data_IF_427155744306
#
_entry.id   IF_427155744306
#
_cell.length_a   1.000
_cell.length_b   1.000
_cell.length_c   1.000
_cell.angle_alpha   90.00
_cell.angle_beta   90.00
_cell.angle_gamma   90.00
#
_symmetry.space_group_name_H-M   'P 1'
#
loop_
_entity.id
_entity.type
_entity.pdbx_description
1 polymer ?
#
# COMPACT_ATOMS: atom_id res chain seq x y z
N UNK A 1 -49.83 -14.99 -28.05
CA UNK A 1 -49.93 -15.77 -26.58
C UNK A 1 -48.47 -16.01 -26.37
N UNK A 2 -48.01 -15.53 -25.81
CA UNK A 2 -46.32 -15.97 -25.13
C UNK A 2 -46.60 -15.89 -23.55
N UNK A 3 -45.83 -17.17 -22.79
CA UNK A 3 -46.06 -17.24 -22.04
C UNK A 3 -44.78 -16.40 -21.13
N UNK A 4 -45.22 -16.02 -19.63
CA UNK A 4 -44.61 -15.20 -18.98
C UNK A 4 -43.71 -15.81 -17.79
N UNK A 5 -42.28 -16.34 -17.98
CA UNK A 5 -42.28 -17.05 -16.93
C UNK A 5 -41.66 -15.79 -15.46
N UNK A 6 -42.69 -16.24 -14.71
CA UNK A 6 -42.14 -15.64 -13.03
C UNK A 6 -41.11 -16.68 -12.49
N UNK A 7 -40.12 -16.24 -12.29
CA UNK A 7 -39.37 -16.42 -11.31
C UNK A 7 -39.32 -16.03 -9.78
N UNK A 8 -39.42 -17.33 -9.23
CA UNK A 8 -40.00 -17.06 -7.69
C UNK A 8 -38.79 -17.29 -6.79
N UNK A 9 -38.10 -15.82 -6.32
CA UNK A 9 -36.77 -16.21 -5.42
C UNK A 9 -37.17 -16.27 -4.12
N UNK A 10 -36.31 -17.20 -3.47
CA UNK A 10 -36.84 -17.52 -2.01
C UNK A 10 -35.75 -17.08 -1.34
N UNK A 11 -36.51 -15.88 -0.64
CA UNK A 11 -35.42 -15.44 0.73
C UNK A 11 -35.05 -16.35 1.65
N UNK A 12 -34.34 -16.88 2.02
CA UNK A 12 -34.01 -17.49 3.06
C UNK A 12 -33.32 -16.52 4.51
N UNK A 13 -34.00 -16.29 5.88
CA UNK A 13 -33.61 -15.66 6.51
C UNK A 13 -32.92 -16.48 7.58
N UNK A 14 -31.71 -16.27 7.47
CA UNK A 14 -30.47 -16.18 8.53
C UNK A 14 -30.43 -15.47 9.70
N UNK A 15 -31.03 -16.69 11.16
CA UNK A 15 -30.81 -15.64 12.42
C UNK A 15 -29.69 -16.03 12.97
N UNK A 16 -28.86 -15.19 12.80
CA UNK A 16 -27.68 -14.84 14.37
C UNK A 16 -27.94 -14.71 15.37
N UNK A 17 -28.05 -15.84 16.10
CA UNK A 17 -27.99 -15.86 17.98
C UNK A 17 -26.74 -14.99 18.16
N UNK A 18 -26.67 -14.09 19.30
CA UNK A 18 -25.21 -13.26 19.71
C UNK A 18 -25.17 -13.85 21.35
N UNK A 19 -24.36 -14.32 21.79
CA UNK A 19 -23.84 -14.81 22.74
C UNK A 19 -23.19 -13.65 23.34
N UNK A 20 -23.32 -13.71 24.88
CA UNK A 20 -23.28 -12.05 25.64
C UNK A 20 -21.32 -12.47 25.46
N UNK A 21 -20.93 -11.81 25.27
CA UNK A 21 -19.45 -11.09 25.85
C UNK A 21 -18.83 -10.72 27.26
N UNK A 22 -18.51 -11.93 28.12
CA UNK A 22 -17.73 -11.37 29.20
C UNK A 22 -16.98 -10.35 29.53
N UNK A 23 -17.20 -9.67 29.94
CA UNK A 23 -15.97 -8.49 30.39
C UNK A 23 -15.11 -8.95 31.62
N UNK A 24 -14.00 -8.94 31.57
CA UNK A 24 -13.17 -9.21 32.30
C UNK A 24 -12.68 -8.08 32.55
N UNK A 25 -12.91 -7.56 34.17
CA UNK A 25 -12.61 -6.51 34.91
C UNK A 25 -11.23 -6.75 35.32
N UNK A 26 -10.53 -5.99 35.20
CA UNK A 26 -8.79 -6.04 34.93
C UNK A 26 -8.87 -4.92 36.45
N UNK A 27 -8.37 -5.28 37.79
CA UNK A 27 -7.76 -4.42 38.64
C UNK A 27 -6.48 -3.91 38.69
N UNK A 28 -6.58 -2.47 39.17
CA UNK A 28 -5.26 -1.93 39.17
C UNK A 28 -3.75 -2.32 40.27
N UNK A 29 -3.03 -2.58 39.68
CA UNK A 29 -2.01 -3.00 40.46
C UNK A 29 -1.18 -1.88 41.41
N UNK A 30 -0.59 -1.56 42.50
CA UNK A 30 -0.59 -0.79 43.27
C UNK A 30 1.18 -0.31 42.55
N UNK A 31 1.44 1.01 42.84
CA UNK A 31 2.73 1.44 42.14
C UNK A 31 3.53 1.12 43.69
N UNK A 32 4.67 0.92 43.81
CA UNK A 32 5.64 0.70 44.70
C UNK A 32 6.71 1.74 44.32
N UNK A 33 6.62 3.18 45.34
CA UNK A 33 8.25 3.65 45.04
C UNK A 33 9.18 3.17 45.57
N UNK A 34 9.96 3.41 44.99
CA UNK A 34 10.95 2.98 46.16
C UNK A 34 12.55 4.64 45.97
N UNK A 35 13.07 4.95 46.92
CA UNK A 35 13.45 5.61 47.15
C UNK A 35 14.80 5.40 46.90
N UNK A 36 15.50 6.69 46.14
CA UNK A 36 17.09 6.99 45.77
C UNK A 36 17.99 7.52 46.83
N UNK A 37 19.21 6.47 46.84
CA UNK A 37 20.36 6.93 47.79
C UNK A 37 21.29 6.82 46.44
N UNK A 38 22.05 7.74 46.85
CA UNK A 38 23.34 8.64 46.00
C UNK A 38 24.37 8.28 46.77
N UNK A 39 24.92 7.76 46.07
CA UNK A 39 26.92 8.07 46.17
C UNK A 39 27.47 8.66 44.83
N UNK A 40 28.43 9.19 44.96
CA UNK A 40 29.38 9.76 44.08
C UNK A 40 30.41 9.43 44.28
N UNK A 41 30.92 8.42 43.31
CA UNK A 41 32.16 7.42 42.73
C UNK A 41 32.91 8.13 41.72
N UNK A 42 33.87 8.57 41.62
CA UNK A 42 34.94 9.41 41.13
C UNK A 42 35.62 8.48 39.98
N UNK A 43 35.16 9.45 38.35
CA UNK A 43 35.22 8.54 37.21
C UNK A 43 36.92 8.94 36.61
N UNK A 44 37.43 7.73 36.58
CA UNK A 44 38.81 8.15 35.97
C UNK A 44 38.90 7.50 34.36
N UNK A 45 39.50 8.03 33.93
CA UNK A 45 39.36 7.92 32.46
C UNK A 45 40.14 7.11 31.47
N UNK A 46 38.52 6.45 30.96
CA UNK A 46 39.62 4.98 30.23
C UNK A 46 39.91 5.55 28.78
N UNK A 47 40.99 5.89 28.24
CA UNK A 47 40.96 5.51 26.58
C UNK A 47 41.59 4.20 26.72
N UNK A 48 41.12 3.94 25.36
CA UNK A 48 41.61 2.37 24.37
C UNK A 48 40.33 1.47 24.25
N UNK A 49 39.06 1.81 23.69
CA UNK A 49 38.19 0.81 23.10
C UNK A 49 38.20 1.38 21.85
N UNK A 50 38.92 1.36 20.50
CA UNK A 50 38.03 1.92 19.02
C UNK A 50 37.96 0.72 19.06
N UNK A 51 38.92 -0.51 18.52
CA UNK A 51 39.08 -1.81 17.83
C UNK A 51 38.46 -2.81 17.99
N UNK A 52 37.39 -3.09 19.04
CA UNK A 52 36.48 -4.06 19.35
C UNK A 52 35.43 -3.69 19.18
N UNK A 53 34.82 -2.21 18.82
CA UNK A 53 33.88 -1.18 18.09
C UNK A 53 33.14 -1.62 16.91
N UNK A 54 34.63 -1.94 16.20
CA UNK A 54 34.60 -1.70 14.57
C UNK A 54 34.29 -3.38 14.43
N UNK A 55 34.75 -4.14 14.82
CA UNK A 55 34.21 -5.90 14.87
C UNK A 55 32.79 -6.04 14.68
N UNK A 56 32.16 -5.44 15.79
CA UNK A 56 30.85 -5.84 16.06
C UNK A 56 30.12 -5.34 15.17
N UNK A 57 30.34 -4.03 14.45
CA UNK A 57 29.66 -3.68 13.51
C UNK A 57 29.95 -3.55 12.32
N UNK A 58 30.51 -4.57 11.73
CA UNK A 58 31.09 -5.22 10.85
C UNK A 58 30.14 -6.96 10.50
N UNK A 59 30.00 -7.57 12.15
CA UNK A 59 29.62 -8.54 12.38
C UNK A 59 27.78 -8.41 11.92
N UNK A 60 27.63 -6.84 12.88
CA UNK A 60 26.12 -6.94 12.68
C UNK A 60 25.53 -6.68 11.17
N UNK A 61 26.45 -6.08 10.87
CA UNK A 61 26.24 -5.55 9.17
C UNK A 61 25.70 -6.62 8.46
N UNK A 62 26.75 -7.66 8.42
CA UNK A 62 26.89 -8.96 7.28
C UNK A 62 25.99 -9.41 8.31
N UNK A 63 25.36 -9.98 9.50
CA UNK A 63 23.86 -9.82 9.67
C UNK A 63 22.85 -9.67 9.16
N UNK A 64 22.89 -8.28 8.99
CA UNK A 64 21.68 -7.76 8.41
C UNK A 64 21.51 -7.88 6.93
N UNK A 65 22.91 -8.59 6.13
CA UNK A 65 22.45 -8.55 4.98
C UNK A 65 22.39 -9.66 4.78
N UNK A 66 22.50 -10.84 5.09
CA UNK A 66 22.22 -12.17 5.62
C UNK A 66 20.41 -12.11 5.26
N UNK A 67 19.77 -11.71 6.27
CA UNK A 67 18.53 -11.01 6.88
C UNK A 67 17.91 -10.57 5.15
N UNK A 68 18.48 -9.71 4.46
CA UNK A 68 17.86 -9.27 3.60
C UNK A 68 17.96 -10.24 2.01
N UNK A 69 19.04 -10.98 2.30
CA UNK A 69 18.61 -12.40 1.41
C UNK A 69 17.52 -13.18 1.49
N UNK A 70 17.37 -13.36 2.79
CA UNK A 70 16.03 -13.81 3.25
C UNK A 70 14.67 -13.44 2.69
N UNK A 71 14.07 -12.09 3.26
CA UNK A 71 13.20 -11.13 2.77
C UNK A 71 12.85 -11.14 1.45
N UNK A 72 14.08 -10.67 0.99
CA UNK A 72 13.85 -10.55 -0.89
C UNK A 72 12.91 -11.72 -1.47
N UNK A 73 12.94 -12.95 -1.32
CA UNK A 73 11.55 -14.04 -1.40
C UNK A 73 10.24 -13.51 -0.71
N UNK A 74 10.54 -13.02 0.44
CA UNK A 74 8.99 -12.72 0.68
C UNK A 74 8.17 -11.52 0.26
N UNK A 75 8.89 -10.56 0.24
CA UNK A 75 8.68 -9.11 -0.23
C UNK A 75 8.03 -9.48 -2.01
N UNK A 76 8.96 -10.78 -2.83
CA UNK A 76 8.43 -10.99 -3.95
C UNK A 76 7.30 -11.65 -4.32
N UNK A 77 7.04 -12.51 -3.10
CA UNK A 77 5.72 -13.19 -3.03
C UNK A 77 4.41 -11.73 -2.67
N UNK A 78 4.80 -11.43 -1.72
CA UNK A 78 3.89 -10.34 -1.27
C UNK A 78 3.71 -8.92 -2.22
N UNK A 79 4.45 -8.77 -3.31
CA UNK A 79 4.25 -8.10 -4.20
C UNK A 79 4.30 -8.82 -5.92
N UNK A 80 3.71 -10.32 -5.91
CA UNK A 80 2.97 -10.65 -6.75
C UNK A 80 1.41 -10.47 -7.78
N UNK A 81 1.08 -10.14 -6.59
CA UNK A 81 -0.87 -9.35 -6.92
C UNK A 81 -0.43 -8.83 -7.67
N UNK A 82 0.26 -7.32 -6.98
CA UNK A 82 0.51 -6.30 -7.53
C UNK A 82 1.01 -6.14 -9.08
N UNK A 83 2.18 -7.15 -9.33
CA UNK A 83 2.73 -7.15 -10.74
C UNK A 83 1.41 -7.80 -11.40
N UNK A 84 1.18 -8.85 -11.09
CA UNK A 84 -0.67 -9.63 -11.71
C UNK A 84 -1.41 -8.41 -12.54
N UNK A 85 -2.01 -7.31 -11.23
CA UNK A 85 -2.75 -6.56 -11.65
C UNK A 85 -2.12 -5.51 -12.80
N UNK A 86 -0.90 -5.35 -13.00
CA UNK A 86 -0.35 -4.60 -13.86
C UNK A 86 -0.09 -4.94 -14.94
N UNK A 87 -0.08 -6.45 -14.83
CA UNK A 87 0.22 -7.54 -16.22
C UNK A 87 -1.18 -7.29 -16.87
N UNK A 88 -1.66 -7.36 -15.97
CA UNK A 88 -3.57 -7.81 -16.94
C UNK A 88 -4.20 -6.22 -17.23
N UNK A 89 -3.98 -5.25 -16.87
CA UNK A 89 -4.13 -4.02 -17.10
C UNK A 89 -3.41 -4.13 -18.41
N UNK A 90 -2.08 -3.78 -18.91
CA UNK A 90 -1.16 -4.03 -20.11
C UNK A 90 -2.14 -4.73 -21.00
N UNK A 91 -2.36 -6.23 -21.01
CA UNK A 91 -3.26 -7.29 -21.69
C UNK A 91 -4.28 -6.86 -21.64
N UNK A 92 -4.75 -6.17 -21.30
CA UNK A 92 -6.69 -5.18 -21.77
C UNK A 92 -6.76 -4.29 -22.42
N UNK A 93 -5.17 -3.08 -22.61
CA UNK A 93 -5.17 -2.01 -23.40
C UNK A 93 -4.55 -1.83 -24.35
N UNK A 94 -3.21 -2.69 -24.24
CA UNK A 94 -2.52 -2.56 -25.36
C UNK A 94 -2.27 -3.38 -26.70
N UNK A 95 -3.36 -4.16 -26.57
CA UNK A 95 -3.64 -5.32 -27.77
C UNK A 95 -1.88 -6.13 -28.09
N UNK A 96 -1.68 -6.76 -27.19
CA UNK A 96 -0.20 -7.28 -27.54
C UNK A 96 0.34 -8.09 -28.05
N UNK A 97 1.16 -8.30 -29.09
CA UNK A 97 1.41 -9.48 -30.28
C UNK A 97 1.92 -10.69 -28.93
N UNK A 98 1.98 -11.98 -29.80
CA UNK A 98 2.35 -12.76 -29.30
C UNK A 98 3.96 -12.47 -28.73
N UNK A 99 4.66 -12.17 -29.84
CA UNK A 99 6.45 -11.93 -29.66
C UNK A 99 6.51 -10.77 -28.79
N UNK A 100 5.88 -9.79 -28.26
CA UNK A 100 5.65 -8.76 -27.41
C UNK A 100 5.43 -9.45 -26.28
N UNK A 101 4.71 -10.42 -25.71
CA UNK A 101 4.17 -10.72 -24.06
C UNK A 101 5.12 -11.65 -23.34
N UNK A 102 5.97 -12.69 -24.04
CA UNK A 102 7.58 -13.32 -23.26
C UNK A 102 7.91 -11.98 -22.70
N UNK A 103 8.79 -11.39 -23.66
CA UNK A 103 9.30 -10.10 -23.48
C UNK A 103 8.85 -9.14 -22.14
N UNK A 104 7.84 -8.75 -22.21
CA UNK A 104 7.34 -8.15 -21.03
C UNK A 104 6.56 -8.85 -19.69
N UNK A 105 6.83 -10.11 -19.69
CA UNK A 105 6.58 -11.13 -18.46
C UNK A 105 7.74 -11.37 -18.09
N UNK A 106 9.06 -11.46 -18.61
CA UNK A 106 10.10 -11.58 -18.36
C UNK A 106 11.02 -10.42 -17.96
N UNK A 107 10.95 -9.13 -18.15
CA UNK A 107 10.67 -8.13 -17.49
C UNK A 107 10.30 -7.48 -16.73
N UNK A 108 9.44 -7.67 -16.45
CA UNK A 108 8.61 -7.47 -15.50
C UNK A 108 8.54 -8.04 -14.37
N UNK A 109 8.84 -9.47 -14.88
CA UNK A 109 9.40 -10.38 -12.97
C UNK A 109 10.49 -9.51 -12.56
N UNK A 110 11.51 -9.31 -13.42
CA UNK A 110 12.60 -8.36 -12.84
C UNK A 110 12.12 -7.54 -12.31
N UNK A 111 11.28 -6.69 -12.79
CA UNK A 111 10.91 -5.13 -11.69
C UNK A 111 10.70 -5.58 -10.38
N UNK A 112 9.83 -6.73 -10.41
CA UNK A 112 9.09 -7.00 -9.17
C UNK A 112 10.23 -7.63 -7.69
N UNK A 113 11.31 -8.18 -8.58
CA UNK A 113 12.50 -8.70 -7.48
C UNK A 113 12.96 -7.37 -7.12
N UNK A 114 13.25 -6.52 -7.59
CA UNK A 114 13.59 -5.09 -7.61
C UNK A 114 13.04 -4.12 -6.49
N UNK A 115 11.48 -3.93 -6.54
CA UNK A 115 10.71 -3.78 -5.87
C UNK A 115 11.14 -4.21 -4.38
N UNK A 116 11.24 -5.49 -4.49
CA UNK A 116 11.61 -6.16 -3.36
C UNK A 116 12.75 -6.63 -2.56
N UNK A 117 13.79 -5.99 -3.11
CA UNK A 117 14.86 -5.62 -2.70
C UNK A 117 15.03 -4.41 -2.24
N UNK A 118 14.17 -3.37 -2.66
CA UNK A 118 14.19 -1.81 -2.43
C UNK A 118 13.68 -2.04 -1.32
N UNK A 119 12.64 -2.87 -0.77
CA UNK A 119 11.96 -2.79 0.08
C UNK A 119 13.11 -3.56 1.45
N UNK A 120 13.47 -4.56 1.21
CA UNK A 120 14.64 -5.09 1.68
C UNK A 120 15.52 -4.22 2.60
N UNK A 121 15.92 -3.37 1.71
CA UNK A 121 16.81 -2.71 2.01
C UNK A 121 16.36 -1.55 2.88
N UNK A 122 15.10 -1.10 2.43
CA UNK A 122 14.65 -0.33 3.41
C UNK A 122 14.42 -0.48 5.04
N UNK A 123 13.82 -1.93 5.19
CA UNK A 123 13.98 -2.82 6.08
C UNK A 123 15.46 -2.98 7.00
N UNK A 124 16.16 -3.24 6.79
CA UNK A 124 17.74 -3.47 7.08
C UNK A 124 18.07 -2.35 7.25
N UNK A 125 18.02 -0.58 6.37
CA UNK A 125 18.37 0.23 6.83
C UNK A 125 17.84 0.76 8.36
N UNK A 126 16.43 0.72 8.50
CA UNK A 126 16.05 0.91 10.43
C UNK A 126 16.59 -0.20 10.80
N UNK A 127 16.78 -1.43 10.28
CA UNK A 127 17.63 -2.07 11.46
C UNK A 127 19.20 -1.99 11.54
N UNK A 128 19.74 -0.95 11.00
CA UNK A 128 21.60 -0.46 11.17
C UNK A 128 21.12 1.08 11.98
N UNK A 129 19.90 1.77 11.27
CA UNK A 129 20.70 3.27 12.15
C UNK A 129 19.56 3.54 12.72
N UNK A 130 18.09 2.52 13.33
CA UNK A 130 17.53 2.71 14.21
C UNK A 130 16.45 3.17 13.91
N UNK A 131 15.04 3.61 13.77
CA UNK A 131 13.96 4.09 13.49
C UNK A 131 14.02 5.77 12.79
N UNK A 132 15.65 6.23 12.54
CA UNK A 132 16.09 7.56 11.84
C UNK A 132 15.63 7.33 10.48
N UNK A 133 15.71 5.93 9.27
CA UNK A 133 15.43 6.22 8.31
C UNK A 133 13.54 6.51 8.10
N UNK A 134 13.71 7.83 8.50
CA UNK A 134 12.34 8.36 8.23
C UNK A 134 12.35 9.36 6.61
N UNK A 135 12.71 8.20 6.09
CA UNK A 135 12.73 8.76 4.48
C UNK A 135 11.46 7.81 4.03
N UNK A 136 10.61 7.86 3.90
CA UNK A 136 9.34 7.52 3.13
C UNK A 136 9.62 5.74 2.60
N UNK A 137 8.95 5.09 3.25
CA UNK A 137 8.62 3.44 2.96
C UNK A 137 8.47 3.55 1.72
N UNK A 138 9.43 3.06 0.47
CA UNK A 138 9.35 2.82 -0.54
C UNK A 138 7.86 1.99 -0.88
N UNK A 139 7.20 2.61 -2.07
CA UNK A 139 6.04 2.02 -2.61
C UNK A 139 6.44 1.10 -3.74
N UNK A 140 6.29 -0.14 -3.08
CA UNK A 140 6.37 -1.25 -4.74
C UNK A 140 5.81 -0.86 -5.73
N UNK A 141 4.51 -0.39 -5.70
CA UNK A 141 3.33 -0.62 -6.79
C UNK A 141 3.87 0.85 -7.46
N UNK A 142 4.38 2.01 -7.16
CA UNK A 142 4.70 2.68 -7.98
C UNK A 142 6.35 2.41 -8.92
N UNK A 143 7.38 1.82 -7.60
CA UNK A 143 8.48 0.80 -8.24
C UNK A 143 8.02 -0.07 -9.52
N UNK A 144 7.11 -0.29 -9.52
CA UNK A 144 6.95 -1.77 -10.21
C UNK A 144 6.56 -1.03 -12.02
N UNK A 145 5.36 -0.39 -11.73
CA UNK A 145 5.00 0.80 -12.62
C UNK A 145 5.83 1.55 -13.52
N UNK A 146 6.38 2.17 -12.62
CA UNK A 146 7.76 2.67 -13.15
C UNK A 146 8.83 1.90 -14.15
N UNK A 147 9.35 1.23 -13.55
CA UNK A 147 9.87 -0.14 -14.31
C UNK A 147 9.63 -0.56 -15.52
N UNK A 148 7.74 -1.64 -14.98
CA UNK A 148 7.03 -1.69 -16.44
C UNK A 148 6.82 -0.79 -17.08
N UNK A 149 6.61 0.64 -17.21
CA UNK A 149 6.26 1.57 -18.14
C UNK A 149 7.71 2.10 -19.03
N UNK A 150 8.71 1.77 -18.62
CA UNK A 150 10.09 1.82 -19.07
C UNK A 150 10.33 0.47 -20.44
N UNK A 151 9.78 -0.29 -19.72
CA UNK A 151 10.12 -1.86 -21.09
C UNK A 151 9.00 -1.20 -22.15
N UNK A 152 7.62 -1.35 -21.86
CA UNK A 152 6.63 -0.71 -22.54
C UNK A 152 7.00 0.10 -23.77
N UNK A 153 7.70 1.35 -22.78
CA UNK A 153 8.59 2.38 -24.03
C UNK A 153 9.44 1.28 -25.50
N UNK A 154 10.45 0.53 -25.25
CA UNK A 154 11.20 0.25 -26.02
C UNK A 154 10.26 -1.78 -26.73
N UNK A 155 9.21 -1.73 -26.08
CA UNK A 155 8.48 -3.14 -26.69
C UNK A 155 7.15 -2.26 -27.86
N UNK A 156 6.42 -1.76 -26.91
CA UNK A 156 5.45 -1.10 -27.67
C UNK A 156 5.40 -0.29 -28.73
N UNK A 157 4.83 -0.35 -29.56
CA UNK A 157 4.25 0.81 -31.07
C UNK A 157 3.77 2.20 -30.45
N UNK A 158 4.27 2.97 -31.61
CA UNK A 158 4.12 4.19 -30.66
C UNK A 158 2.46 4.38 -30.36
N UNK A 159 1.45 3.59 -31.48
CA UNK A 159 -0.09 3.95 -30.87
C UNK A 159 -0.37 2.83 -29.54
N UNK A 160 0.22 1.51 -29.80
CA UNK A 160 -0.42 1.24 -28.14
C UNK A 160 0.32 1.42 -27.16
N UNK A 161 1.61 2.05 -26.82
CA UNK A 161 1.83 3.00 -25.88
C UNK A 161 1.04 4.29 -25.47
N UNK A 162 0.70 4.86 -26.40
CA UNK A 162 -0.28 6.40 -26.81
C UNK A 162 -1.80 5.73 -25.91
N UNK A 163 -2.07 4.89 -26.28
CA UNK A 163 -3.40 4.01 -25.58
C UNK A 163 -3.30 3.77 -24.21
N UNK A 164 -2.19 3.10 -23.62
CA UNK A 164 -1.68 3.06 -22.34
C UNK A 164 -1.15 4.14 -21.64
N UNK A 165 -0.65 5.09 -22.14
CA UNK A 165 -0.52 6.37 -21.47
C UNK A 165 -1.84 6.90 -20.84
N UNK A 166 -2.95 7.17 -21.68
CA UNK A 166 -3.88 7.62 -21.68
C UNK A 166 -4.77 7.35 -20.57
N UNK A 167 -5.10 5.51 -20.91
CA UNK A 167 -5.60 4.75 -20.03
C UNK A 167 -4.54 4.64 -18.36
N UNK A 168 -3.73 5.02 -18.39
CA UNK A 168 -2.99 5.02 -16.96
C UNK A 168 -3.30 6.68 -16.40
N UNK A 169 -3.40 7.77 -17.14
CA UNK A 169 -3.55 8.82 -16.64
C UNK A 169 -5.66 8.81 -16.28
N UNK A 170 -6.28 8.08 -17.23
CA UNK A 170 -7.77 7.82 -16.48
C UNK A 170 -7.46 7.31 -15.47
N UNK A 171 -6.79 6.16 -14.77
CA UNK A 171 -6.71 5.17 -13.93
C UNK A 171 -6.20 6.37 -12.85
N UNK A 172 -5.47 7.22 -12.66
CA UNK A 172 -4.66 8.05 -11.64
C UNK A 172 -5.82 8.79 -11.69
N UNK A 173 -6.54 9.78 -12.43
CA UNK A 173 -7.48 10.51 -12.19
C UNK A 173 -8.61 9.94 -11.40
N UNK A 174 -9.00 9.03 -11.67
CA UNK A 174 -10.24 8.14 -11.04
C UNK A 174 -9.78 7.70 -9.91
N UNK A 175 -8.67 7.45 -9.35
CA UNK A 175 -8.32 6.71 -8.31
C UNK A 175 -7.98 8.04 -7.26
N UNK A 176 -7.85 9.74 -7.41
CA UNK A 176 -7.29 10.54 -6.98
C UNK A 176 -8.80 11.20 -6.48
N UNK A 177 -9.70 11.08 -7.45
CA UNK A 177 -11.11 11.33 -7.31
C UNK A 177 -11.70 10.66 -6.15
N UNK A 178 -11.88 9.10 -6.36
CA UNK A 178 -11.96 7.89 -5.31
C UNK A 178 -11.72 8.29 -3.91
N UNK A 179 -10.65 8.33 -3.50
CA UNK A 179 -9.33 8.88 -2.62
C UNK A 179 -10.04 9.98 -1.42
N UNK A 180 -10.29 11.18 -2.35
CA UNK A 180 -10.87 12.17 -1.93
C UNK A 180 -12.50 11.95 -1.86
N UNK A 181 -13.20 11.98 -2.69
CA UNK A 181 -14.68 11.68 -2.41
C UNK A 181 -14.86 10.43 -0.84
N UNK A 182 -14.08 9.47 -0.86
CA UNK A 182 -13.79 8.67 0.47
C UNK A 182 -13.29 9.23 1.35
N UNK A 183 -12.82 10.38 1.55
CA UNK A 183 -11.83 11.11 3.03
C UNK A 183 -13.40 12.29 3.27
N UNK A 184 -13.96 13.09 2.57
CA UNK A 184 -14.80 13.85 2.17
C UNK A 184 -16.05 13.56 2.95
N UNK A 185 -16.82 11.81 2.45
CA UNK A 185 -17.73 11.33 2.64
C UNK A 185 -17.64 10.72 4.28
N UNK A 186 -16.36 10.46 4.82
CA UNK A 186 -16.51 9.86 5.96
C UNK A 186 -16.22 11.55 6.96
N UNK A 187 -15.51 12.30 6.42
CA UNK A 187 -15.31 13.65 6.94
C UNK A 187 -17.25 14.12 7.25
N UNK A 188 -17.89 14.08 6.61
CA UNK A 188 -19.15 14.48 6.22
C UNK A 188 -19.92 13.59 7.36
N UNK A 189 -19.99 11.79 7.71
CA UNK A 189 -20.54 11.12 8.35
C UNK A 189 -20.51 11.73 9.90
N UNK A 190 -19.07 12.06 10.18
CA UNK A 190 -18.16 12.23 11.42
C UNK A 190 -18.88 13.31 11.86
N UNK A 191 -19.02 14.70 10.53
CA UNK A 191 -18.72 15.92 11.37
C UNK A 191 -20.14 16.63 10.69
N UNK A 192 -20.70 15.79 10.23
CA UNK A 192 -22.09 16.62 9.83
C UNK A 192 -22.07 17.85 8.67
N UNK A 193 -20.95 17.75 8.36
CA UNK A 193 -20.67 18.99 6.99
C UNK A 193 -22.07 19.13 6.30
N UNK A 194 -21.96 20.48 5.77
CA UNK A 194 -22.35 21.19 4.74
C UNK A 194 -22.35 21.26 3.28
N UNK A 195 -23.14 21.45 2.94
CA UNK A 195 -22.81 21.02 1.33
C UNK A 195 -21.74 21.91 0.73
N UNK A 196 -21.98 23.28 1.13
CA UNK A 196 -20.38 24.56 1.26
C UNK A 196 -19.57 23.83 1.56
N UNK A 197 -19.29 23.36 2.88
CA UNK A 197 -17.99 22.59 3.05
C UNK A 197 -17.57 21.77 2.18
N UNK A 198 -18.03 20.44 2.08
CA UNK A 198 -17.80 19.34 1.40
C UNK A 198 -16.97 19.82 0.11
N UNK A 199 -17.83 20.59 -0.54
CA UNK A 199 -17.23 21.36 -2.06
C UNK A 199 -16.00 22.37 -1.72
N UNK A 200 -15.42 23.02 -0.92
CA UNK A 200 -14.59 23.95 -0.07
C UNK A 200 -13.58 22.71 0.02
N UNK A 201 -14.01 21.93 1.18
CA UNK A 201 -13.03 20.98 1.25
C UNK A 201 -12.48 20.33 0.19
N UNK A 202 -13.18 19.27 -0.52
CA UNK A 202 -12.92 18.87 -2.02
C UNK A 202 -12.22 19.73 -2.74
N UNK A 203 -12.43 20.82 -2.81
CA UNK A 203 -11.58 21.66 -3.80
C UNK A 203 -9.89 21.97 -3.40
N UNK A 204 -9.91 21.96 -2.27
CA UNK A 204 -8.57 22.33 -0.95
C UNK A 204 -7.80 21.26 -1.29
N UNK A 205 -8.32 20.02 -1.15
CA UNK A 205 -7.64 18.74 -0.93
C UNK A 205 -7.26 18.62 -2.59
N UNK A 206 -8.42 18.81 -3.30
CA UNK A 206 -7.55 19.04 -4.86
C UNK A 206 -6.69 19.69 -5.58
N UNK A 207 -6.48 20.29 -4.86
CA UNK A 207 -5.54 21.94 -5.26
C UNK A 207 -4.33 21.54 -4.72
N UNK A 208 -4.32 20.65 -3.47
CA UNK A 208 -3.05 20.28 -2.22
C UNK A 208 -2.87 18.73 -2.46
N UNK A 209 -3.35 18.20 -3.43
CA UNK A 209 -3.00 16.99 -3.71
C UNK A 209 -1.75 16.52 -3.99
N UNK A 210 -1.48 15.29 -3.14
CA UNK A 210 0.24 14.41 -3.54
C UNK A 210 -0.34 13.54 -3.46
N UNK A 211 0.62 12.42 -4.28
CA UNK A 211 0.09 11.48 -4.93
C UNK A 211 0.67 10.13 -3.67
N UNK A 212 1.06 10.49 -2.70
CA UNK A 212 1.29 9.62 -1.31
C UNK A 212 -0.45 9.46 -1.14
N UNK A 213 -1.18 10.29 -1.00
CA UNK A 213 -2.59 10.29 -0.47
C UNK A 213 -3.57 9.28 -1.49
N UNK A 214 -2.94 8.91 -2.54
CA UNK A 214 -3.51 8.01 -3.38
C UNK A 214 -3.69 6.55 -2.43
N UNK A 215 -2.84 6.21 -1.54
CA UNK A 215 -3.01 5.12 -0.15
C UNK A 215 -4.27 5.49 0.64
N UNK A 216 -4.81 5.98 0.96
CA UNK A 216 -6.12 6.58 1.68
C UNK A 216 -7.27 5.53 1.18
N UNK A 217 -7.17 5.54 -0.44
CA UNK A 217 -7.85 4.07 -0.30
C UNK A 217 -8.27 2.65 -0.09
N UNK A 218 -6.87 2.31 0.65
CA UNK A 218 -6.53 1.34 1.31
C UNK A 218 -6.74 1.55 2.49
N UNK A 219 -7.18 2.62 3.34
CA UNK A 219 -7.84 2.57 5.22
C UNK A 219 -9.64 2.45 4.35
N UNK A 220 -10.09 2.30 3.54
CA UNK A 220 -11.25 2.40 3.38
C UNK A 220 -12.15 0.49 3.86
N UNK A 221 -10.57 -0.29 3.92
CA UNK A 221 -10.78 -1.74 4.26
C UNK A 221 -11.33 -1.60 6.13
N UNK A 222 -10.57 -0.85 6.43
CA UNK A 222 -11.01 -0.62 8.01
C UNK A 222 -12.14 0.39 8.27
N UNK A 223 -13.13 0.47 7.67
CA UNK A 223 -14.11 1.54 7.61
C UNK A 223 -13.43 2.90 7.97
N UNK A 224 -14.70 2.76 9.44
CA UNK A 224 -14.94 4.50 9.86
C UNK A 224 -13.23 4.80 10.86
N UNK A 225 -12.68 3.37 11.46
CA UNK A 225 -12.00 3.86 12.82
C UNK A 225 -11.02 4.62 12.69
N UNK A 226 -10.19 4.99 11.58
CA UNK A 226 -9.02 5.75 11.25
C UNK A 226 -9.54 6.73 10.03
N UNK A 227 -8.70 8.05 10.56
CA UNK A 227 -8.90 8.97 9.32
C UNK A 227 -7.24 9.05 8.93
N UNK A 228 -6.74 9.29 7.72
CA UNK A 228 -6.02 10.13 6.65
C UNK A 228 -5.56 11.01 7.52
N UNK A 229 -3.95 11.41 8.26
CA UNK A 229 -3.31 12.14 8.07
C UNK A 229 -3.71 13.58 6.92
N UNK A 230 -4.19 14.70 7.26
CA UNK A 230 -4.71 15.21 6.29
C UNK A 230 -4.29 16.87 6.49
N UNK A 231 -3.23 17.51 6.03
CA UNK A 231 -2.83 18.76 6.98
C UNK A 231 -4.29 19.54 7.04
N UNK A 232 -4.35 19.94 8.18
CA UNK A 232 -5.35 21.19 8.74
C UNK A 232 -5.85 22.16 7.45
N UNK A 233 -4.70 23.00 7.42
CA UNK A 233 -4.84 23.98 6.31
C UNK A 233 -6.12 23.14 5.24
N UNK A 234 -6.38 21.91 4.69
CA UNK A 234 -6.76 21.47 3.94
C UNK A 234 -8.56 21.38 4.73
N UNK A 235 -8.30 21.30 5.45
CA UNK A 235 -9.83 20.19 6.71
C UNK A 235 -10.41 21.77 7.17
N UNK A 236 -9.47 21.68 8.42
CA UNK A 236 -10.05 22.96 9.68
C UNK A 236 -10.43 24.27 9.08
N UNK A 237 -9.80 24.94 7.62
CA UNK A 237 -10.28 26.05 7.64
C UNK A 237 -11.65 26.77 6.75
N UNK A 238 -12.27 25.02 7.15
CA UNK A 238 -13.60 25.27 6.24
C UNK A 238 -14.55 24.61 7.25
N UNK A 239 -14.12 24.30 8.90
CA UNK A 239 -14.99 23.80 9.65
C UNK A 239 -15.35 25.10 10.85
N UNK A 240 -16.55 24.51 11.16
CA UNK A 240 -16.77 25.91 12.62
C UNK A 240 -16.42 25.61 13.47
N UNK A 241 -16.38 26.16 14.80
CA UNK A 241 -15.77 25.79 15.89
C UNK A 241 -16.01 24.56 16.44
N UNK A 242 -17.36 24.49 16.25
CA UNK A 242 -17.77 22.85 17.00
C UNK A 242 -16.86 21.32 16.21
N UNK A 243 -16.87 21.28 15.16
CA UNK A 243 -16.58 20.81 13.90
C UNK A 243 -14.96 20.66 14.06
N UNK A 244 -14.09 21.19 14.40
CA UNK A 244 -13.41 22.11 14.51
C UNK A 244 -12.45 21.24 16.08
N UNK A 245 -13.46 21.29 16.93
CA UNK A 245 -12.85 20.22 18.02
C UNK A 245 -13.02 19.26 17.82
N UNK A 246 -14.17 18.45 17.47
CA UNK A 246 -14.27 16.96 16.81
C UNK A 246 -13.07 16.30 16.13
N UNK A 247 -12.64 17.21 14.85
CA UNK A 247 -11.23 17.24 14.47
C UNK A 247 -10.20 16.77 14.18
N UNK A 248 -10.04 18.18 15.75
CA UNK A 248 -8.69 17.99 16.63
C UNK A 248 -8.81 16.60 17.39
N UNK A 249 -9.87 15.90 17.84
CA UNK A 249 -10.01 14.22 18.53
C UNK A 249 -10.36 13.51 17.70
N UNK A 250 -10.19 13.32 16.30
CA UNK A 250 -10.00 12.13 15.81
C UNK A 250 -8.97 11.89 15.22
N UNK A 251 -8.50 10.30 15.64
CA UNK A 251 -7.32 9.82 15.77
C UNK A 251 -6.77 9.69 14.30
N UNK A 252 -6.15 10.04 13.59
CA UNK A 252 -5.46 10.18 12.08
C UNK A 252 -3.85 9.34 12.47
N UNK A 253 -3.97 8.16 11.03
CA UNK A 253 -2.93 7.73 10.90
C UNK A 253 -1.99 8.13 10.06
N UNK A 254 -0.79 7.63 9.22
CA UNK A 254 -0.37 7.40 8.36
C UNK A 254 0.10 5.93 7.43
N UNK A 255 -1.08 6.24 6.73
CA UNK A 255 -1.06 4.34 6.19
C UNK A 255 0.32 3.77 5.08
N UNK A 256 0.84 3.68 5.79
CA UNK A 256 2.07 2.54 5.04
C UNK A 256 1.82 2.01 3.71
N UNK A 257 2.43 1.31 3.25
CA UNK A 257 2.13 0.71 2.24
C UNK A 257 1.66 -0.65 2.38
N UNK A 258 0.41 -1.92 2.26
CA UNK A 258 0.30 -2.74 2.89
C UNK A 258 -0.18 -3.73 1.64
N UNK A 259 0.56 -4.56 1.26
CA UNK A 259 0.67 -5.46 -0.01
C UNK A 259 -0.50 -6.75 0.02
N UNK A 260 -1.48 -6.54 -0.30
CA UNK A 260 -2.77 -7.71 0.60
C UNK A 260 -3.72 -7.45 -0.68
N UNK A 261 -3.02 -8.32 -1.81
CA UNK A 261 -3.84 -8.83 -3.02
C UNK A 261 -4.22 -10.35 -3.17
N UNK A 262 -5.52 -10.92 -3.88
CA UNK A 262 -5.34 -12.15 -4.52
C UNK A 262 -4.77 -12.81 -5.17
N UNK A 263 -4.25 -13.47 -5.01
CA UNK A 263 -2.93 -13.70 -6.30
C UNK A 263 -3.56 -14.75 -7.07
N UNK A 264 -4.41 -14.23 -8.94
CA UNK A 264 -4.77 -15.16 -9.13
C UNK A 264 -3.52 -16.02 -10.39
N UNK A 265 -4.09 -17.36 -10.66
CA UNK A 265 -2.81 -17.97 -10.86
C UNK A 265 -2.95 -17.46 -12.15
N UNK A 266 -1.27 -17.83 -12.89
CA UNK A 266 -1.28 -17.77 -14.27
C UNK A 266 -1.92 -18.38 -15.44
N UNK A 267 -2.64 -17.67 -15.92
CA UNK A 267 -2.95 -18.49 -17.02
C UNK A 267 -2.85 -19.01 -18.45
N UNK A 268 -1.51 -19.06 -18.12
CA UNK A 268 -0.40 -19.14 -19.41
C UNK A 268 -0.57 -18.19 -20.53
N UNK A 269 -1.03 -16.99 -20.96
CA UNK A 269 -1.43 -15.82 -22.00
C UNK A 269 -0.46 -15.70 -22.22
N UNK A 270 0.97 -15.75 -21.16
CA UNK A 270 2.37 -14.97 -20.89
C UNK A 270 3.34 -15.70 -21.83
N UNK A 271 2.43 -16.70 -21.83
CA UNK A 271 3.80 -17.32 -22.49
C UNK A 271 4.12 -18.03 -23.75
N UNK A 272 4.63 -18.74 -24.79
CA UNK A 272 4.92 -18.74 -25.95
C UNK A 272 4.48 -20.75 -25.96
N UNK A 273 3.49 -20.89 -26.20
CA UNK A 273 2.76 -21.80 -26.61
C UNK A 273 2.18 -21.60 -28.07
N UNK A 274 2.36 -20.96 -28.92
CA UNK A 274 1.41 -21.12 -30.12
C UNK A 274 1.69 -23.00 -30.44
N UNK A 275 0.34 -23.40 -30.75
CA UNK A 275 0.10 -24.70 -31.43
C UNK A 275 1.41 -25.29 -31.66
N UNK A 276 1.87 -26.21 -31.63
CA UNK A 276 2.20 -27.05 -33.01
C UNK A 276 1.14 -27.28 -34.06
N UNK A 277 1.41 -26.61 -35.17
CA UNK A 277 -0.08 -26.47 -36.07
C UNK A 277 -0.19 -28.11 -36.60
N UNK A 278 -0.91 -28.51 -36.21
CA UNK A 278 -1.50 -29.98 -36.32
C UNK A 278 -0.97 -30.21 -38.16
N UNK A 279 -0.19 -31.04 -38.17
CA UNK A 279 0.59 -31.61 -39.33
C UNK A 279 -0.84 -32.06 -40.37
N UNK A 280 -0.72 -31.40 -41.77
CA UNK A 280 -2.07 -31.80 -42.20
C UNK A 280 -2.37 -33.58 -42.77
N UNK A 281 -3.57 -33.99 -41.91
CA UNK A 281 -4.03 -35.27 -41.97
C UNK A 281 -3.99 -35.71 -43.85
N UNK A 282 -2.87 -36.51 -43.84
CA UNK A 282 -3.02 -37.03 -45.32
C UNK A 282 -4.34 -38.04 -45.38
#
# INVERSE_FOLDING_TARGET
MTPTHRHRILVAALAITLAPIRSHADEPKPAAKKAVDAKPDKAEPKADKPAEAKKEVDARDAQIDAQLQQWIPQFTQQYRPILTTELNFIRQVCDLTPEQRPKIKTASEATLKEAATKMAEFQGGMMRDGSRAQNQQPNPQQTIRESITKVLQDTLTPGQMAKYKTEVAQRTALRKRAAIQGVVARLDGTLCLSAQQRDKITESITAGWQDKWEQWLMLSIYGDQYFPVVPDQHIATHLDADQKSVWSGLQKIEFGYYGGGIVEADDGWWGVEPAKADAPMK
#
